data_IF_506245265865
#
_entry.id   IF_506245265865
#
_cell.length_a   1.000
_cell.length_b   1.000
_cell.length_c   1.000
_cell.angle_alpha   90.00
_cell.angle_beta   90.00
_cell.angle_gamma   90.00
#
_symmetry.space_group_name_H-M   'P 1'
#
loop_
_entity.id
_entity.type
_entity.pdbx_description
1 polymer ?
#
# COMPACT_ATOMS: atom_id res chain seq x y z
N UNK A 1 0.17 29.39 12.13
CA UNK A 1 -1.21 29.73 11.71
C UNK A 1 -1.70 29.98 10.16
N UNK A 2 -0.55 30.87 9.58
CA UNK A 2 -0.78 31.27 8.10
C UNK A 2 -0.77 30.12 7.07
N UNK A 3 0.29 28.86 7.56
CA UNK A 3 0.48 27.99 6.46
C UNK A 3 -0.57 26.92 6.51
N UNK A 4 -0.97 26.73 7.85
CA UNK A 4 -2.38 25.49 7.85
C UNK A 4 -3.78 26.53 7.13
N UNK A 5 -3.62 27.81 7.48
CA UNK A 5 -4.70 28.81 6.52
C UNK A 5 -4.64 28.53 5.11
N UNK A 6 -3.69 28.63 4.53
CA UNK A 6 -3.13 28.45 2.87
C UNK A 6 -3.51 26.44 2.46
N UNK A 7 -2.79 25.77 3.40
CA UNK A 7 -3.31 24.51 3.12
C UNK A 7 -4.61 24.04 3.34
N UNK A 8 -5.65 24.70 4.12
CA UNK A 8 -6.75 24.34 4.15
C UNK A 8 -7.26 24.93 2.49
N UNK A 9 -7.05 26.07 2.34
CA UNK A 9 -7.69 26.79 1.02
C UNK A 9 -7.53 25.99 -0.18
N UNK A 10 -6.17 25.74 -0.40
CA UNK A 10 -5.96 24.16 -1.12
C UNK A 10 -6.82 23.73 -1.95
N UNK A 11 -7.16 22.47 -0.64
CA UNK A 11 -8.15 21.57 -0.32
C UNK A 11 -9.58 21.93 -0.48
N UNK A 12 -9.96 23.14 0.40
CA UNK A 12 -11.41 23.27 0.57
C UNK A 12 -12.15 23.51 -1.34
N UNK A 13 -11.24 24.30 -1.83
CA UNK A 13 -10.88 24.58 -3.25
C UNK A 13 -10.67 23.31 -4.13
N UNK A 14 -11.19 22.38 -4.43
CA UNK A 14 -9.82 21.32 -4.74
C UNK A 14 -9.98 21.66 -6.04
N UNK A 15 -11.11 21.76 -7.16
CA UNK A 15 -11.39 21.23 -8.23
C UNK A 15 -10.58 22.67 -9.06
N UNK A 16 -10.52 23.87 -8.16
CA UNK A 16 -9.23 25.15 -8.57
C UNK A 16 -8.17 24.72 -8.52
N UNK A 17 -7.90 24.40 -7.36
CA UNK A 17 -6.78 23.94 -6.58
C UNK A 17 -5.75 22.78 -7.17
N UNK A 18 -6.56 22.15 -8.41
CA UNK A 18 -5.88 21.49 -9.18
C UNK A 18 -4.51 22.36 -10.10
N UNK A 19 -3.52 22.49 -9.53
CA UNK A 19 -2.58 22.75 -10.77
C UNK A 19 -2.04 21.75 -11.37
N UNK A 20 -1.05 22.30 -12.24
CA UNK A 20 -0.64 21.78 -12.98
C UNK A 20 0.19 20.41 -12.37
N UNK A 21 0.77 20.77 -11.50
CA UNK A 21 1.50 19.71 -10.59
C UNK A 21 0.92 18.74 -9.71
N UNK A 22 -0.48 18.96 -9.20
CA UNK A 22 -1.07 18.30 -8.47
C UNK A 22 -1.96 16.98 -9.79
N UNK A 23 -2.12 17.81 -11.10
CA UNK A 23 -3.32 17.11 -11.80
C UNK A 23 -1.85 16.16 -12.66
N UNK A 24 -0.74 15.78 -12.46
CA UNK A 24 0.10 15.21 -12.89
C UNK A 24 0.42 13.85 -11.50
N UNK A 25 0.42 14.65 -10.40
CA UNK A 25 0.21 13.71 -9.14
C UNK A 25 -0.89 12.88 -9.24
N UNK A 26 -1.83 13.24 -9.87
CA UNK A 26 -2.83 12.43 -9.58
C UNK A 26 -3.06 11.61 -10.74
N UNK A 27 -2.57 11.90 -11.74
CA UNK A 27 -2.12 11.06 -12.98
C UNK A 27 -1.54 9.81 -12.79
N UNK A 28 -0.54 10.18 -12.10
CA UNK A 28 0.66 9.14 -11.42
C UNK A 28 -0.08 8.23 -10.36
N UNK A 29 -1.20 8.87 -9.34
CA UNK A 29 -1.56 8.19 -8.64
C UNK A 29 -2.83 6.78 -9.44
N UNK A 30 -3.03 7.09 -10.78
CA UNK A 30 -3.35 5.90 -11.70
C UNK A 30 -2.36 5.11 -11.98
N UNK A 31 -1.55 5.29 -12.52
CA UNK A 31 -0.38 4.20 -12.75
C UNK A 31 -0.31 2.97 -12.11
N UNK A 32 -0.33 3.04 -10.67
CA UNK A 32 0.28 1.88 -9.93
C UNK A 32 -1.03 1.05 -9.73
N UNK A 33 -2.25 1.27 -9.97
CA UNK A 33 -3.28 0.84 -10.09
C UNK A 33 -3.53 0.21 -11.44
N UNK A 34 -3.10 0.72 -12.82
CA UNK A 34 -3.12 -0.14 -13.54
C UNK A 34 -2.41 -0.92 -13.98
N UNK A 35 -1.15 -0.88 -13.71
CA UNK A 35 0.02 -1.88 -13.44
C UNK A 35 -0.23 -3.02 -12.44
N UNK A 36 -0.58 -2.66 -11.39
CA UNK A 36 -0.90 -3.37 -10.57
C UNK A 36 -2.28 -4.35 -11.20
N UNK A 37 -3.20 -4.51 -11.63
CA UNK A 37 -3.97 -4.91 -12.42
C UNK A 37 -3.77 -5.75 -13.85
N UNK A 38 -3.19 -4.96 -14.54
CA UNK A 38 -2.65 -5.66 -15.49
C UNK A 38 -1.73 -6.78 -15.08
N UNK A 39 -0.55 -6.26 -14.22
CA UNK A 39 0.41 -7.83 -13.42
C UNK A 39 -0.44 -8.80 -12.98
N UNK A 40 -1.41 -8.87 -12.60
CA UNK A 40 -1.98 -9.82 -11.13
C UNK A 40 -2.99 -10.33 -12.37
N UNK A 41 -3.81 -9.57 -13.51
CA UNK A 41 -4.71 -10.04 -14.33
C UNK A 41 -4.11 -11.88 -15.37
N UNK A 42 -3.11 -11.69 -14.97
CA UNK A 42 -2.42 -13.37 -15.18
C UNK A 42 -2.52 -13.81 -13.61
N UNK A 43 -3.25 -14.84 -13.39
CA UNK A 43 -3.21 -15.75 -12.44
C UNK A 43 -4.15 -15.14 -11.09
N UNK A 44 -4.24 -13.65 -11.14
CA UNK A 44 -5.45 -13.32 -9.98
C UNK A 44 -6.69 -13.25 -10.73
N UNK A 45 -7.76 -13.22 -9.56
CA UNK A 45 -9.12 -12.81 -10.01
C UNK A 45 -9.14 -11.74 -9.14
N UNK A 46 -10.16 -10.52 -9.62
CA UNK A 46 -10.18 -9.25 -8.96
C UNK A 46 -12.02 -9.70 -8.39
N UNK A 47 -11.53 -9.48 -7.17
CA UNK A 47 -12.89 -9.47 -6.11
C UNK A 47 -13.25 -8.47 -5.59
N UNK A 48 -14.87 -7.85 -5.42
CA UNK A 48 -15.21 -6.78 -4.92
C UNK A 48 -15.49 -6.88 -3.58
N UNK A 49 -15.17 -6.60 -2.60
CA UNK A 49 -15.46 -6.84 -1.13
C UNK A 49 -16.51 -5.75 -0.66
N UNK A 50 -17.46 -6.01 -0.12
CA UNK A 50 -18.36 -4.80 0.66
C UNK A 50 -17.99 -4.11 1.74
N UNK A 51 -17.92 -2.73 1.04
CA UNK A 51 -17.25 -1.79 1.86
C UNK A 51 -18.36 -1.08 3.01
N UNK A 52 -18.15 -2.08 4.01
CA UNK A 52 -19.12 -1.27 5.29
C UNK A 52 -18.30 -0.77 6.19
N UNK A 53 -17.07 -0.80 6.14
CA UNK A 53 -15.90 -0.99 7.38
C UNK A 53 -16.02 1.00 6.38
N UNK A 54 -15.86 2.25 7.29
CA UNK A 54 -14.91 3.36 6.48
C UNK A 54 -13.43 3.14 6.19
N UNK A 55 -13.22 3.40 5.32
CA UNK A 55 -11.68 3.46 4.85
C UNK A 55 -11.87 4.24 3.84
N UNK A 56 -10.89 5.58 3.81
CA UNK A 56 -11.03 6.80 2.98
C UNK A 56 -9.81 6.40 1.87
N UNK A 57 -9.00 5.75 1.61
CA UNK A 57 -7.93 5.45 0.72
C UNK A 57 -8.25 4.38 0.29
N UNK A 58 -7.27 4.71 -0.97
CA UNK A 58 -7.38 3.04 -2.20
C UNK A 58 -6.47 2.05 -1.37
N UNK A 59 -6.91 0.94 -0.99
CA UNK A 59 -5.95 0.14 -1.14
C UNK A 59 -6.13 -1.06 -2.37
N UNK A 60 -4.66 -1.36 -2.56
CA UNK A 60 -4.34 -2.19 -3.80
C UNK A 60 -3.77 -3.95 -2.81
N UNK A 61 -4.82 -4.53 -2.50
CA UNK A 61 -5.02 -5.64 -1.86
C UNK A 61 -5.32 -6.86 -2.42
N UNK A 62 -3.91 -8.11 -1.90
CA UNK A 62 -3.55 -9.60 -2.61
C UNK A 62 -3.84 -10.47 -1.67
N UNK A 63 -4.46 -11.38 -2.04
CA UNK A 63 -4.26 -12.52 -1.34
C UNK A 63 -4.11 -14.00 -2.40
N UNK A 64 -3.44 -15.11 -1.76
CA UNK A 64 -2.86 -15.86 -2.40
C UNK A 64 -2.86 -17.04 -1.95
N UNK A 65 -2.91 -18.77 -2.30
CA UNK A 65 -2.77 -19.54 -2.06
C UNK A 65 -1.18 -19.91 -2.02
N UNK A 66 -0.76 -20.21 -0.53
CA UNK A 66 1.11 -20.38 -0.28
C UNK A 66 0.74 -21.94 -0.64
N UNK A 67 2.02 -22.45 -1.17
CA UNK A 67 3.08 -23.62 -1.57
C UNK A 67 3.58 -24.76 -0.35
N UNK A 68 4.53 -23.60 -0.16
CA UNK A 68 5.63 -23.92 0.93
C UNK A 68 5.99 -22.73 1.86
N UNK A 69 6.06 -21.76 1.32
CA UNK A 69 6.32 -20.46 2.35
C UNK A 69 5.89 -19.02 2.06
N UNK A 70 5.70 -18.09 2.88
CA UNK A 70 5.31 -17.06 2.99
C UNK A 70 6.23 -16.12 2.17
N UNK A 71 7.20 -16.74 1.66
CA UNK A 71 7.92 -15.88 0.67
C UNK A 71 7.51 -15.80 -0.70
N UNK A 72 6.89 -16.39 -1.08
CA UNK A 72 6.48 -16.79 -2.37
C UNK A 72 5.57 -15.23 -2.32
N UNK A 73 4.75 -14.47 -1.25
CA UNK A 73 4.47 -13.45 -1.38
C UNK A 73 4.97 -12.45 -1.46
N UNK A 74 6.32 -12.12 -0.71
CA UNK A 74 7.14 -11.48 -0.88
C UNK A 74 8.08 -11.50 -2.27
N UNK A 75 8.16 -12.54 -3.56
CA UNK A 75 8.43 -12.62 -4.41
C UNK A 75 7.22 -11.86 -5.38
N UNK A 76 6.29 -11.94 -5.16
CA UNK A 76 5.13 -11.35 -5.80
C UNK A 76 5.14 -9.66 -5.81
N UNK A 77 5.33 -9.61 -4.61
CA UNK A 77 5.84 -8.01 -4.39
C UNK A 77 6.56 -7.39 -5.12
N UNK A 78 7.73 -8.23 -4.52
CA UNK A 78 9.04 -7.62 -5.86
C UNK A 78 9.05 -7.23 -6.99
N UNK A 79 8.69 -8.23 -7.69
CA UNK A 79 8.17 -8.40 -9.45
C UNK A 79 7.42 -7.31 -9.30
N UNK A 80 6.32 -6.97 -8.64
CA UNK A 80 5.69 -6.37 -8.72
C UNK A 80 5.80 -4.50 -8.32
N UNK A 81 6.81 -4.52 -7.36
CA UNK A 81 7.14 -3.11 -7.40
C UNK A 81 8.16 -2.68 -8.12
N UNK A 82 9.02 -4.00 -8.69
CA UNK A 82 10.11 -3.26 -9.66
C UNK A 82 9.22 -2.55 -10.72
N UNK A 83 8.44 -3.14 -11.18
CA UNK A 83 7.53 -3.08 -12.26
C UNK A 83 6.47 -1.54 -12.32
N UNK A 84 6.36 -1.69 -11.50
CA UNK A 84 5.50 -0.56 -10.72
C UNK A 84 6.46 0.97 -10.66
N UNK A 85 7.61 1.07 -10.16
CA UNK A 85 9.03 2.09 -9.79
C UNK A 85 9.34 1.61 -11.57
N UNK A 86 9.60 1.02 -12.03
CA UNK A 86 10.33 1.32 -13.82
C UNK A 86 8.98 2.14 -14.44
N UNK A 87 7.91 1.65 -15.00
CA UNK A 87 6.72 2.18 -15.47
C UNK A 87 6.46 3.92 -14.47
N UNK A 88 6.47 3.97 -13.32
CA UNK A 88 6.62 5.47 -12.64
C UNK A 88 8.08 6.21 -12.92
N UNK A 89 9.25 5.79 -13.04
CA UNK A 89 10.77 6.02 -13.66
C UNK A 89 10.36 6.26 -15.46
N UNK A 90 9.60 6.04 -15.97
CA UNK A 90 9.36 6.25 -17.16
C UNK A 90 8.39 7.34 -17.64
N UNK A 91 7.38 7.41 -16.60
CA UNK A 91 6.06 7.98 -17.17
C UNK A 91 6.34 9.22 -16.96
N UNK A 92 7.23 9.38 -15.10
CA UNK A 92 7.21 10.74 -14.30
C UNK A 92 8.22 11.59 -15.37
N UNK A 93 9.55 10.53 -15.24
CA UNK A 93 10.91 10.91 -15.91
C UNK A 93 10.36 11.98 -17.26
N UNK A 94 9.63 11.12 -18.45
CA UNK A 94 9.52 12.42 -19.25
C UNK A 94 8.87 13.69 -19.19
N UNK A 95 7.64 13.53 -18.15
CA UNK A 95 6.83 14.50 -17.76
C UNK A 95 7.06 15.52 -16.62
N UNK A 96 7.96 15.15 -16.07
CA UNK A 96 8.56 16.60 -14.93
C UNK A 96 10.18 16.82 -15.39
N UNK A 97 10.94 16.09 -16.41
CA UNK A 97 11.96 16.97 -16.64
C UNK A 97 11.50 18.43 -17.30
N UNK A 98 10.55 18.69 -17.99
CA UNK A 98 10.57 19.78 -18.96
C UNK A 98 9.72 20.57 -18.27
N UNK A 99 8.58 20.50 -17.29
CA UNK A 99 8.27 21.13 -16.29
C UNK A 99 8.95 21.96 -15.05
N UNK A 100 9.41 20.69 -14.59
CA UNK A 100 10.46 20.96 -13.06
C UNK A 100 11.14 22.06 -12.81
N UNK A 101 12.49 21.51 -13.88
CA UNK A 101 13.71 22.33 -13.90
C UNK A 101 13.42 24.09 -13.95
N UNK A 102 12.49 24.28 -14.61
CA UNK A 102 12.18 25.71 -15.02
C UNK A 102 11.50 26.35 -13.27
N UNK A 103 11.07 25.72 -12.33
CA UNK A 103 10.67 26.04 -10.92
C UNK A 103 11.06 25.73 -9.93
N UNK A 104 12.42 25.22 -9.71
CA UNK A 104 13.19 24.93 -8.91
C UNK A 104 12.37 24.20 -7.19
N UNK A 105 11.38 22.80 -7.30
CA UNK A 105 10.79 22.53 -6.35
C UNK A 105 11.70 21.10 -5.72
N UNK A 106 11.54 20.65 -4.86
CA UNK A 106 12.30 20.08 -3.50
C UNK A 106 11.64 18.65 -3.74
N UNK A 107 11.32 17.97 -4.95
CA UNK A 107 11.06 16.56 -5.58
C UNK A 107 12.80 16.12 -5.61
N UNK A 108 13.28 15.14 -5.20
CA UNK A 108 14.11 14.54 -4.96
C UNK A 108 13.98 13.63 -6.84
N UNK A 109 15.45 13.99 -7.87
CA UNK A 109 15.57 13.51 -9.21
C UNK A 109 15.40 11.74 -8.84
N UNK A 110 14.71 10.84 -9.33
CA UNK A 110 14.53 9.67 -9.60
C UNK A 110 14.78 8.80 -8.16
N UNK A 111 13.80 7.96 -7.90
CA UNK A 111 14.02 7.31 -6.50
C UNK A 111 15.22 5.70 -7.09
N UNK A 112 16.40 5.56 -6.51
CA UNK A 112 17.24 4.92 -6.30
C UNK A 112 16.66 3.45 -5.96
N UNK A 113 16.47 1.88 -6.48
CA UNK A 113 16.24 1.46 -5.60
C UNK A 113 16.45 0.75 -4.64
N UNK A 114 18.03 1.34 -4.47
CA UNK A 114 18.74 0.73 -2.74
C UNK A 114 17.85 2.07 -1.91
N UNK A 115 17.11 2.29 -2.35
CA UNK A 115 16.23 3.12 -1.07
C UNK A 115 14.66 2.13 -0.48
N UNK A 116 14.88 1.04 -0.78
CA UNK A 116 13.75 -0.28 -0.91
C UNK A 116 13.85 -1.12 0.08
N UNK A 117 13.67 -1.33 1.25
CA UNK A 117 14.35 -2.78 1.53
C UNK A 117 13.32 -3.49 2.57
N UNK A 118 13.02 -4.73 2.33
CA UNK A 118 12.02 -5.52 2.58
C UNK A 118 12.51 -5.69 4.10
N UNK A 119 11.82 -5.75 5.47
CA UNK A 119 12.24 -6.64 6.89
C UNK A 119 11.48 -7.41 6.93
N UNK A 120 12.00 -8.71 7.06
CA UNK A 120 11.28 -9.82 7.96
C UNK A 120 11.27 -9.20 9.33
N UNK A 121 10.22 -9.16 9.46
CA UNK A 121 10.09 -8.56 11.00
C UNK A 121 8.75 -9.58 11.34
N UNK A 122 9.82 -10.51 11.80
CA UNK A 122 9.02 -11.08 13.36
C UNK A 122 8.95 -10.19 14.46
N UNK A 123 7.57 -9.90 13.40
CA UNK A 123 7.05 -8.84 15.11
C UNK A 123 6.48 -10.09 16.30
N UNK A 124 6.50 -8.99 17.47
CA UNK A 124 5.90 -10.02 18.44
C UNK A 124 4.44 -10.43 18.39
N UNK A 125 4.41 -11.94 18.63
CA UNK A 125 3.43 -12.34 18.40
C UNK A 125 2.50 -12.24 19.18
N UNK A 126 1.12 -11.08 18.69
CA UNK A 126 0.23 -11.22 19.35
C UNK A 126 -0.97 -11.14 19.23
N UNK A 127 -0.98 -12.48 18.89
CA UNK A 127 -2.11 -13.52 18.98
C UNK A 127 -3.70 -13.32 18.46
N UNK A 128 -2.95 -12.54 17.35
CA UNK A 128 -4.68 -11.91 16.66
C UNK A 128 -5.07 -12.10 15.22
N UNK A 129 -3.74 -12.30 14.57
CA UNK A 129 -3.93 -12.46 13.29
C UNK A 129 -3.26 -13.64 11.96
N UNK A 130 -1.98 -12.92 12.04
CA UNK A 130 -1.01 -14.11 11.70
C UNK A 130 -0.15 -15.13 12.49
N UNK A 131 0.57 -16.22 11.12
CA UNK A 131 1.11 -17.51 11.89
C UNK A 131 2.03 -16.91 12.68
N UNK A 132 2.20 -17.49 13.81
CA UNK A 132 3.56 -17.95 14.65
C UNK A 132 4.80 -19.11 13.88
N UNK A 133 5.71 -18.17 13.80
CA UNK A 133 7.18 -18.59 13.20
C UNK A 133 7.28 -19.95 13.42
N UNK A 134 7.44 -21.02 12.40
CA UNK A 134 8.18 -21.98 13.13
C UNK A 134 9.64 -22.74 13.94
N UNK A 135 10.21 -21.47 14.06
CA UNK A 135 11.36 -21.90 14.79
C UNK A 135 11.42 -21.13 15.72
N UNK A 136 10.62 -20.22 15.84
CA UNK A 136 10.68 -18.87 17.81
C UNK A 136 8.45 -18.98 17.08
N UNK A 137 8.06 -18.84 17.90
CA UNK A 137 6.96 -19.20 18.49
C UNK A 137 6.45 -17.52 18.77
N UNK A 138 7.64 -16.58 19.34
CA UNK A 138 7.51 -15.20 19.54
C UNK A 138 7.93 -14.26 18.35
N UNK A 139 7.79 -14.73 17.23
CA UNK A 139 7.49 -13.95 15.98
C UNK A 139 6.51 -15.07 15.02
N UNK A 140 6.43 -13.55 14.05
CA UNK A 140 5.06 -14.19 12.91
C UNK A 140 5.76 -14.45 11.40
N UNK A 141 5.03 -14.92 11.29
CA UNK A 141 5.67 -15.07 9.33
C UNK A 141 5.17 -13.89 8.68
N UNK A 142 5.01 -12.22 8.93
CA UNK A 142 4.78 -11.15 8.46
C UNK A 142 6.16 -10.62 7.89
N UNK A 143 5.84 -9.65 7.23
CA UNK A 143 6.90 -8.85 6.71
C UNK A 143 6.55 -7.40 6.58
N UNK A 144 7.53 -6.14 6.26
CA UNK A 144 6.73 -5.15 5.98
C UNK A 144 7.73 -4.85 5.10
N UNK A 145 7.71 -3.76 4.17
CA UNK A 145 8.11 -2.97 2.56
C UNK A 145 8.33 -1.31 3.08
N UNK A 146 9.32 -0.89 3.20
CA UNK A 146 9.77 0.19 4.01
C UNK A 146 10.69 0.78 2.16
N UNK A 147 9.68 1.98 2.47
CA UNK A 147 10.75 3.43 1.24
C UNK A 147 11.36 4.53 2.03
N UNK A 148 12.31 4.61 1.58
CA UNK A 148 12.64 5.70 2.57
C UNK A 148 12.51 5.79 4.30
N UNK A 149 12.63 4.93 4.47
CA UNK A 149 12.38 4.84 5.82
C UNK A 149 10.95 4.77 6.53
N UNK A 150 10.47 4.53 5.34
CA UNK A 150 8.67 4.66 5.99
C UNK A 150 7.87 3.47 5.73
N UNK A 151 7.02 2.34 6.37
CA UNK A 151 6.46 1.39 6.07
C UNK A 151 5.12 1.78 5.11
N UNK A 152 5.59 1.19 3.78
CA UNK A 152 4.26 0.93 2.69
C UNK A 152 3.63 0.24 2.66
N UNK A 153 4.11 -1.55 2.72
CA UNK A 153 3.26 -2.64 2.47
C UNK A 153 3.41 -3.32 3.66
N UNK A 154 2.29 -4.05 3.82
CA UNK A 154 2.41 -5.11 5.18
C UNK A 154 1.87 -6.05 5.19
N UNK A 155 2.40 -7.25 5.08
CA UNK A 155 1.48 -8.62 4.57
C UNK A 155 2.22 -9.68 5.75
N UNK A 156 1.85 -10.58 4.71
CA UNK A 156 1.92 -12.38 6.10
C UNK A 156 1.37 -13.12 5.31
N UNK A 157 1.55 -14.18 6.46
CA UNK A 157 0.63 -16.05 6.23
C UNK A 157 -0.29 -15.60 7.50
N UNK A 158 -1.73 -15.72 7.09
CA UNK A 158 -2.94 -15.60 8.45
C UNK A 158 -2.76 -17.09 8.76
N UNK A 159 -3.56 -17.06 9.94
CA UNK A 159 -3.62 -18.50 10.42
C UNK A 159 -4.74 -19.17 9.49
N UNK A 160 -4.76 -20.13 9.02
CA UNK A 160 -5.53 -20.83 8.64
C UNK A 160 -6.22 -22.47 9.06
N UNK A 161 -5.44 -22.29 10.29
CA UNK A 161 -6.03 -23.56 11.26
C UNK A 161 -7.13 -23.08 12.32
N UNK A 162 -8.34 -23.70 12.20
CA UNK A 162 -9.43 -23.47 13.19
C UNK A 162 -8.83 -22.99 14.86
N UNK A 163 -8.31 -24.51 14.68
CA UNK A 163 -7.94 -24.57 16.22
C UNK A 163 -7.01 -23.18 17.35
N UNK A 164 -5.84 -22.62 16.36
CA UNK A 164 -4.71 -21.41 16.37
C UNK A 164 -5.32 -19.93 16.68
N UNK A 165 -6.44 -19.35 16.58
CA UNK A 165 -7.13 -18.78 17.21
C UNK A 165 -7.41 -18.45 18.45
N UNK A 166 -6.51 -16.82 18.76
CA UNK A 166 -6.18 -16.49 20.37
C UNK A 166 -7.42 -15.81 20.68
N UNK A 167 -8.10 -15.32 19.82
CA UNK A 167 -9.09 -14.12 19.98
C UNK A 167 -10.51 -14.53 19.94
N UNK A 168 -11.49 -14.32 21.29
CA UNK A 168 -12.78 -15.38 21.18
C UNK A 168 -13.94 -14.75 19.76
N UNK A 169 -13.97 -13.00 19.92
CA UNK A 169 -14.90 -12.63 19.15
C UNK A 169 -14.32 -12.93 17.48
N UNK A 170 -13.15 -12.75 17.16
CA UNK A 170 -12.72 -13.12 15.83
C UNK A 170 -12.65 -14.28 15.66
N UNK A 171 -12.74 -15.10 16.22
CA UNK A 171 -12.63 -16.80 16.70
C UNK A 171 -13.94 -17.06 15.30
N UNK A 172 -15.03 -16.18 15.99
CA UNK A 172 -16.20 -16.69 15.35
C UNK A 172 -16.64 -16.77 14.26
N UNK A 173 -16.44 -15.76 13.63
CA UNK A 173 -16.44 -15.20 12.03
C UNK A 173 -15.06 -16.52 11.12
N UNK A 174 -13.90 -16.16 11.55
CA UNK A 174 -12.96 -16.94 11.17
C UNK A 174 -12.35 -18.38 11.45
N UNK A 175 -13.08 -19.17 12.16
CA UNK A 175 -13.43 -20.19 12.82
C UNK A 175 -14.45 -20.84 12.20
N UNK A 176 -15.56 -20.18 11.74
CA UNK A 176 -16.50 -20.38 10.48
C UNK A 176 -16.18 -20.60 9.33
N UNK A 177 -14.91 -19.58 8.76
CA UNK A 177 -14.28 -20.26 7.39
C UNK A 177 -13.27 -20.81 7.41
N UNK A 178 -12.55 -21.02 8.16
CA UNK A 178 -11.33 -22.05 8.52
C UNK A 178 -11.78 -23.44 8.42
N UNK A 179 -12.81 -23.84 9.58
CA UNK A 179 -13.37 -24.89 9.89
C UNK A 179 -13.69 -25.85 8.85
N UNK A 180 -14.05 -25.80 7.37
CA UNK A 180 -14.16 -27.20 6.18
C UNK A 180 -13.19 -27.06 5.58
N UNK A 181 -11.75 -26.17 6.31
CA UNK A 181 -10.27 -26.43 5.64
C UNK A 181 -9.88 -25.44 4.64
N UNK A 182 -9.47 -24.17 5.50
CA UNK A 182 -8.46 -23.48 4.43
C UNK A 182 -7.19 -24.00 4.03
N UNK A 183 -7.01 -23.31 2.86
CA UNK A 183 -5.75 -23.98 1.84
C UNK A 183 -4.25 -22.69 2.76
N UNK A 184 -3.21 -23.07 3.36
CA UNK A 184 -2.26 -22.04 3.34
C UNK A 184 -1.97 -21.17 2.23
N UNK A 185 -2.40 -19.94 2.85
CA UNK A 185 -2.51 -18.82 1.82
C UNK A 185 -1.85 -17.40 2.81
N UNK A 186 -1.82 -16.19 1.84
CA UNK A 186 -1.27 -15.15 2.72
C UNK A 186 -1.11 -14.08 1.48
N UNK A 187 -0.82 -13.05 1.89
CA UNK A 187 -1.47 -11.60 0.95
C UNK A 187 -0.57 -10.66 1.65
N UNK A 188 -0.62 -9.56 0.92
CA UNK A 188 -0.31 -7.77 1.09
C UNK A 188 -0.99 -7.00 1.06
N UNK A 189 -1.41 -5.80 1.62
CA UNK A 189 -2.03 -4.61 1.83
C UNK A 189 -0.98 -3.35 1.48
N UNK A 190 -1.02 -2.62 0.16
CA UNK A 190 -0.22 -1.58 0.07
C UNK A 190 -1.23 -0.21 -0.43
N UNK A 191 -0.90 1.19 0.41
CA UNK A 191 -1.76 2.49 -0.11
C UNK A 191 -1.42 2.82 -1.52
N UNK A 192 -2.22 3.15 -2.39
CA UNK A 192 -2.07 3.68 -3.60
C UNK A 192 -1.61 5.15 -3.55
N UNK A 193 -2.37 5.99 -2.85
CA UNK A 193 -1.48 7.43 -2.54
C UNK A 193 -0.52 7.36 -1.54
N UNK A 194 -0.13 6.13 -0.84
CA UNK A 194 1.32 6.22 -0.35
C UNK A 194 2.26 5.69 -1.00
N UNK A 195 2.30 5.20 -1.70
CA UNK A 195 3.03 4.48 -2.95
C UNK A 195 3.59 5.69 -3.71
N UNK A 196 2.88 6.52 -4.35
CA UNK A 196 2.88 7.82 -5.10
C UNK A 196 3.83 9.14 -4.29
N UNK A 197 3.30 9.13 -2.74
CA UNK A 197 3.88 9.80 -2.00
C UNK A 197 5.12 9.59 -1.42
N UNK A 198 5.68 8.38 -1.33
CA UNK A 198 6.84 8.26 -0.96
C UNK A 198 7.98 8.19 -2.19
N UNK A 199 7.26 7.79 -3.21
CA UNK A 199 8.62 7.86 -4.69
C UNK A 199 8.60 8.52 -4.79
N UNK A 200 7.84 9.60 -4.56
CA UNK A 200 7.78 11.19 -5.13
C UNK A 200 8.36 11.84 -3.63
N UNK A 201 8.97 11.27 -3.05
CA UNK A 201 9.76 12.41 -1.61
C UNK A 201 8.93 13.17 -1.22
N UNK A 202 7.31 13.26 -1.42
CA UNK A 202 6.30 14.25 -0.98
C UNK A 202 6.29 14.16 0.42
N UNK A 203 6.10 15.35 1.05
CA UNK A 203 6.04 15.84 2.86
C UNK A 203 4.06 15.60 3.10
N UNK A 204 3.69 15.41 2.26
CA UNK A 204 2.01 15.13 2.56
C UNK A 204 0.94 14.06 1.85
N UNK A 205 0.81 13.17 1.93
CA UNK A 205 -0.39 12.37 1.19
C UNK A 205 -1.50 13.05 0.78
N UNK A 206 -2.16 13.94 0.93
CA UNK A 206 -3.15 15.14 0.90
C UNK A 206 -2.55 15.61 -0.59
N UNK A 207 -1.82 15.57 -1.02
CA UNK A 207 -1.05 15.75 -2.93
C UNK A 207 -1.61 14.92 -3.54
N UNK A 208 -1.32 13.77 -3.19
CA UNK A 208 -1.50 12.32 -3.82
C UNK A 208 -2.63 11.61 -3.79
N UNK A 209 -3.71 11.61 -3.06
CA UNK A 209 -5.39 11.74 -2.86
C UNK A 209 -5.94 13.19 -4.02
N UNK A 210 -6.99 12.65 -4.73
CA UNK A 210 -7.63 13.57 -5.30
C UNK A 210 -8.48 14.19 -4.14
N UNK A 211 -9.53 13.38 -3.35
CA UNK A 211 -10.32 14.38 -2.37
C UNK A 211 -9.17 13.82 -1.26
N UNK A 212 -9.00 14.33 -0.51
CA UNK A 212 -8.07 13.75 0.77
C UNK A 212 -9.49 13.90 1.71
N UNK A 213 -9.76 13.21 2.62
CA UNK A 213 -10.23 12.74 3.61
C UNK A 213 -9.31 12.67 5.18
N UNK A 214 -9.60 13.27 5.89
CA UNK A 214 -9.07 13.22 7.56
C UNK A 214 -10.72 13.32 8.74
N UNK A 215 -9.58 12.83 9.79
CA UNK A 215 -10.88 12.96 11.21
C UNK A 215 -11.69 14.78 11.02
N UNK A 216 -10.70 16.08 10.51
CA UNK A 216 -11.49 17.17 10.81
C UNK A 216 -12.33 17.63 9.50
N UNK A 217 -12.44 16.38 8.19
CA UNK A 217 -11.93 16.67 6.65
C UNK A 217 -13.11 16.31 6.58
N UNK A 218 -14.08 16.61 6.31
CA UNK A 218 -15.51 15.70 5.47
C UNK A 218 -15.67 16.64 4.22
N UNK A 219 -15.19 17.86 3.77
CA UNK A 219 -15.61 18.65 2.27
C UNK A 219 -14.41 19.18 1.52
N UNK A 220 -14.36 19.41 0.51
CA UNK A 220 -15.38 18.62 0.03
C UNK A 220 -15.13 17.81 -0.95
#
# INVERSE_FOLDING_TARGET
MYIQRKKKRRTSNRIIAVDLDCSILLTAAVGPFMIFRQLLSKGFVGIHTPKLIVASNEGLDVEMEIKEHYSEVMDIVDCLFVALFDSLNERLLEKYLVTYFSRGGPIAKGMALTSIYFTDIHWPFDHSIPCPCSDDPTYSNSFDVFIRGEELISGGQPVHLPNRFARPYLMFLLSSLTSYGAPPHGGFGAGSERVVMLFCALNNIRKTSMFPRDSPRIAP
#
